data_IF_378894343707
#
_entry.id   IF_378894343707
#
_cell.length_a   1.000
_cell.length_b   1.000
_cell.length_c   1.000
_cell.angle_alpha   90.00
_cell.angle_beta   90.00
_cell.angle_gamma   90.00
#
_symmetry.space_group_name_H-M   'P 1'
#
loop_
_entity.id
_entity.type
_entity.pdbx_description
1 polymer ?
#
# COMPACT_ATOMS: atom_id res chain seq x y z
N UNK A 1 -44.32 28.65 -12.84
CA UNK A 1 -45.18 29.47 -11.73
C UNK A 1 -43.84 29.68 -10.47
N UNK A 2 -42.89 30.48 -10.21
CA UNK A 2 -42.71 31.69 -10.11
C UNK A 2 -43.19 31.98 -8.28
N UNK A 3 -42.47 32.47 -7.15
CA UNK A 3 -42.70 33.72 -6.41
C UNK A 3 -41.28 33.53 -5.38
N UNK A 4 -40.73 34.69 -5.49
CA UNK A 4 -40.23 35.32 -4.39
C UNK A 4 -39.16 34.62 -3.22
N UNK A 5 -38.34 35.70 -2.50
CA UNK A 5 -37.73 36.81 -2.62
C UNK A 5 -36.40 37.19 -1.47
N UNK A 6 -35.43 38.09 -2.60
CA UNK A 6 -34.42 39.58 -1.85
C UNK A 6 -33.36 38.92 -1.28
N UNK A 7 -32.55 39.77 -1.79
CA UNK A 7 -31.19 40.65 -1.31
C UNK A 7 -29.84 40.29 -0.77
N UNK A 8 -28.74 40.61 -1.49
CA UNK A 8 -27.85 41.36 -0.58
C UNK A 8 -26.64 42.10 -1.85
N UNK A 9 -26.49 43.54 -1.88
CA UNK A 9 -25.57 43.87 -2.27
C UNK A 9 -24.16 43.83 -2.17
N UNK A 10 -23.00 43.97 -3.17
CA UNK A 10 -21.81 44.11 -2.76
C UNK A 10 -20.92 45.05 -4.49
N UNK A 11 -21.27 46.18 -4.21
CA UNK A 11 -20.04 47.05 -5.29
C UNK A 11 -19.27 46.18 -5.70
N UNK A 12 -18.97 46.72 -6.99
CA UNK A 12 -18.70 47.57 -7.83
C UNK A 12 -16.86 47.91 -7.89
N UNK A 13 -16.19 47.64 -9.35
CA UNK A 13 -15.77 49.03 -9.87
C UNK A 13 -14.81 48.85 -10.93
N UNK A 14 -15.02 48.99 -12.42
CA UNK A 14 -14.46 49.07 -13.47
C UNK A 14 -13.57 49.96 -13.22
N UNK A 15 -11.49 49.58 -14.13
CA UNK A 15 -11.39 50.75 -14.45
C UNK A 15 -10.36 50.19 -15.95
N UNK A 16 -10.55 50.79 -16.99
CA UNK A 16 -10.00 50.92 -18.21
C UNK A 16 -8.92 52.07 -18.28
N UNK A 17 -7.73 51.55 -18.74
CA UNK A 17 -6.98 52.79 -19.29
C UNK A 17 -5.87 51.70 -20.29
N UNK A 18 -5.99 52.61 -21.81
CA UNK A 18 -5.47 52.11 -22.75
C UNK A 18 -3.78 53.15 -22.78
N UNK A 19 -2.68 52.65 -23.03
CA UNK A 19 -2.07 53.65 -23.59
C UNK A 19 -1.17 52.89 -24.49
N UNK A 20 -1.11 53.91 -25.59
CA UNK A 20 -0.49 53.53 -26.99
C UNK A 20 0.52 55.03 -26.89
N UNK A 21 1.97 54.89 -27.70
CA UNK A 21 2.78 55.80 -27.40
C UNK A 21 3.94 55.11 -28.44
N UNK A 22 3.90 55.39 -30.03
CA UNK A 22 4.53 55.65 -31.11
C UNK A 22 5.51 56.77 -31.48
N UNK A 23 6.56 57.28 -32.01
CA UNK A 23 7.41 57.93 -32.34
C UNK A 23 8.84 58.15 -31.52
N UNK A 24 10.13 57.94 -32.35
CA UNK A 24 10.21 59.04 -33.80
C UNK A 24 11.71 58.25 -34.05
N UNK A 25 12.31 57.75 -35.03
CA UNK A 25 13.27 57.74 -35.52
C UNK A 25 14.57 58.80 -35.92
N UNK A 26 15.13 58.56 -35.39
CA UNK A 26 16.53 59.55 -35.84
C UNK A 26 17.65 58.85 -36.89
N UNK A 27 18.18 58.99 -37.84
CA UNK A 27 18.89 58.38 -38.92
C UNK A 27 20.08 59.87 -38.60
N UNK A 28 21.09 59.69 -38.59
CA UNK A 28 22.45 60.89 -38.48
C UNK A 28 23.61 59.38 -39.18
N UNK A 29 23.97 59.49 -40.28
CA UNK A 29 24.92 59.27 -40.95
C UNK A 29 26.54 60.12 -41.30
N UNK A 30 27.34 58.78 -40.62
CA UNK A 30 27.94 59.78 -40.86
C UNK A 30 29.92 58.35 -41.12
N UNK A 31 29.93 58.11 -42.37
CA UNK A 31 31.22 57.63 -42.38
C UNK A 31 32.37 58.53 -43.17
N UNK A 32 33.12 58.37 -42.13
CA UNK A 32 34.70 58.46 -42.83
C UNK A 32 36.05 57.87 -42.66
N UNK A 33 36.45 56.87 -43.36
CA UNK A 33 38.13 56.83 -43.23
C UNK A 33 38.98 56.63 -42.40
N UNK A 34 39.28 55.09 -42.17
CA UNK A 34 40.87 54.47 -42.04
C UNK A 34 41.82 54.35 -41.01
N UNK A 35 42.19 53.11 -40.80
CA UNK A 35 43.59 52.57 -40.21
C UNK A 35 44.23 52.23 -39.07
N UNK A 36 43.71 51.19 -38.62
CA UNK A 36 44.45 50.54 -37.41
C UNK A 36 44.61 51.55 -35.50
N UNK A 37 44.30 50.67 -35.05
CA UNK A 37 44.55 49.66 -33.95
C UNK A 37 43.45 48.73 -32.93
N UNK A 38 44.60 47.99 -32.14
CA UNK A 38 43.91 46.71 -31.76
C UNK A 38 43.51 46.88 -30.36
N UNK A 39 42.01 46.48 -29.82
CA UNK A 39 41.64 45.91 -28.48
C UNK A 39 40.77 45.03 -28.31
N UNK A 40 40.83 43.77 -28.16
CA UNK A 40 39.84 43.42 -27.26
C UNK A 40 38.06 42.39 -27.74
N UNK A 41 38.40 41.45 -28.08
CA UNK A 41 37.66 40.30 -27.60
C UNK A 41 36.18 40.36 -27.10
N UNK A 42 35.50 40.77 -27.57
CA UNK A 42 34.39 39.96 -26.81
C UNK A 42 33.93 38.86 -27.56
N UNK A 43 34.92 38.10 -26.42
CA UNK A 43 34.03 36.08 -26.82
C UNK A 43 32.56 36.80 -25.79
N UNK A 44 31.80 36.30 -26.60
CA UNK A 44 29.89 35.89 -26.74
C UNK A 44 30.52 34.01 -26.26
N UNK A 45 30.52 33.98 -25.13
CA UNK A 45 30.46 32.13 -24.61
C UNK A 45 29.23 31.43 -25.81
N UNK A 46 29.47 31.73 -26.63
CA UNK A 46 27.95 30.43 -27.49
C UNK A 46 28.58 28.71 -26.54
N UNK A 47 28.23 28.47 -25.06
CA UNK A 47 28.16 27.43 -25.14
C UNK A 47 27.38 26.38 -25.85
N UNK A 48 27.86 25.96 -26.61
CA UNK A 48 27.22 24.74 -27.72
C UNK A 48 26.44 23.75 -26.49
N UNK A 49 25.23 24.03 -25.97
CA UNK A 49 24.31 22.96 -24.80
C UNK A 49 23.98 21.87 -25.68
N UNK A 50 24.60 20.94 -25.77
CA UNK A 50 24.48 19.77 -26.55
C UNK A 50 23.38 18.85 -25.66
N UNK A 51 22.25 19.37 -26.15
CA UNK A 51 21.00 18.54 -25.97
C UNK A 51 21.25 17.07 -26.69
N UNK A 52 20.65 15.69 -25.52
CA UNK A 52 20.66 14.70 -26.41
C UNK A 52 19.07 14.70 -26.43
N UNK A 53 18.52 14.16 -27.57
CA UNK A 53 17.72 13.70 -27.92
C UNK A 53 17.18 12.06 -28.33
N UNK A 54 16.00 11.88 -27.65
CA UNK A 54 15.87 10.00 -27.36
C UNK A 54 14.39 9.94 -27.98
N UNK A 55 14.19 8.94 -28.81
CA UNK A 55 13.01 8.67 -29.28
C UNK A 55 12.60 7.12 -28.96
N UNK A 56 11.48 6.56 -29.41
CA UNK A 56 10.83 5.33 -28.61
C UNK A 56 9.55 5.06 -28.55
N UNK A 57 9.31 4.00 -28.08
CA UNK A 57 7.90 3.78 -27.72
C UNK A 57 7.83 2.94 -26.22
N UNK A 58 6.31 3.04 -25.96
CA UNK A 58 6.46 2.51 -24.93
C UNK A 58 5.22 0.85 -25.21
N UNK A 59 6.20 0.27 -24.84
CA UNK A 59 6.41 -1.56 -25.63
C UNK A 59 5.61 -1.77 -24.60
N UNK A 60 4.26 -1.63 -23.55
CA UNK A 60 3.87 -2.06 -23.09
C UNK A 60 2.40 -2.57 -23.59
N UNK A 61 1.97 -2.97 -24.94
CA UNK A 61 0.85 -2.76 -25.55
C UNK A 61 0.73 -1.30 -26.38
N UNK A 62 1.34 -0.65 -26.39
CA UNK A 62 1.50 1.10 -26.47
C UNK A 62 0.89 1.73 -25.57
N UNK A 63 1.41 2.29 -25.00
CA UNK A 63 0.66 2.87 -24.07
C UNK A 63 0.46 4.47 -24.56
N UNK A 64 -0.79 4.87 -24.66
CA UNK A 64 -0.78 6.14 -24.39
C UNK A 64 -1.10 7.00 -23.48
N UNK A 65 -0.43 8.26 -23.53
CA UNK A 65 -0.76 9.81 -22.82
C UNK A 65 -0.23 9.56 -21.62
N UNK A 66 0.99 8.15 -21.55
CA UNK A 66 1.52 7.94 -20.30
C UNK A 66 2.78 9.47 -20.02
N UNK A 67 2.91 9.87 -19.23
CA UNK A 67 4.05 11.07 -18.81
C UNK A 67 5.21 10.52 -19.02
N UNK A 68 6.62 10.74 -19.90
CA UNK A 68 7.59 9.94 -19.71
C UNK A 68 8.39 11.43 -19.03
N UNK A 69 9.74 10.90 -18.20
CA UNK A 69 10.60 12.12 -17.65
C UNK A 69 11.62 11.57 -17.84
N UNK A 70 12.52 12.19 -17.86
CA UNK A 70 14.24 12.08 -18.25
C UNK A 70 14.85 12.31 -16.97
N UNK A 71 14.54 11.78 -15.90
CA UNK A 71 14.72 11.56 -14.20
C UNK A 71 16.26 11.51 -14.32
N UNK A 72 16.47 12.49 -13.70
CA UNK A 72 18.47 12.54 -12.95
C UNK A 72 18.08 11.17 -11.89
N UNK A 73 19.55 10.15 -12.29
CA UNK A 73 19.84 9.59 -11.31
C UNK A 73 20.05 10.30 -9.66
N UNK A 74 19.73 9.56 -8.72
CA UNK A 74 19.74 9.71 -7.21
C UNK A 74 21.27 9.06 -6.78
N UNK A 75 22.30 10.26 -6.23
CA UNK A 75 23.64 9.30 -6.22
C UNK A 75 23.77 8.19 -5.70
N UNK A 76 24.80 7.27 -6.70
CA UNK A 76 24.71 6.03 -6.10
C UNK A 76 24.03 4.93 -6.64
N UNK A 77 22.27 5.54 -6.99
CA UNK A 77 21.33 4.81 -7.50
C UNK A 77 21.58 4.94 -9.12
N UNK A 78 20.93 3.49 -9.79
CA UNK A 78 20.23 3.45 -11.06
C UNK A 78 19.08 3.98 -11.21
N UNK A 79 18.16 4.58 -10.27
CA UNK A 79 17.13 4.83 -10.59
C UNK A 79 17.00 6.24 -9.89
N UNK A 80 15.84 7.40 -10.74
CA UNK A 80 15.81 8.86 -10.03
C UNK A 80 14.14 8.24 -9.31
N UNK A 81 13.32 9.24 -8.71
CA UNK A 81 12.79 9.23 -8.14
C UNK A 81 10.81 9.18 -8.92
N UNK A 82 11.14 9.57 -10.38
CA UNK A 82 9.93 9.80 -11.75
C UNK A 82 9.32 11.02 -11.37
N UNK A 83 9.44 11.90 -10.76
CA UNK A 83 9.03 13.12 -10.94
C UNK A 83 9.96 13.72 -11.27
N UNK A 84 9.31 14.91 -12.15
CA UNK A 84 10.10 16.10 -12.87
C UNK A 84 10.40 17.08 -12.03
N UNK A 85 11.87 17.11 -12.18
CA UNK A 85 12.51 18.16 -11.48
C UNK A 85 13.08 18.86 -11.99
N UNK A 86 13.64 20.07 -11.83
CA UNK A 86 14.14 21.46 -12.34
C UNK A 86 15.36 20.85 -13.55
N UNK A 87 15.24 21.06 -14.63
CA UNK A 87 16.05 21.38 -15.64
C UNK A 87 16.30 19.88 -16.34
N UNK A 88 14.72 19.27 -15.94
CA UNK A 88 14.43 17.49 -16.76
C UNK A 88 13.90 17.55 -17.50
N UNK A 89 14.04 16.63 -18.75
CA UNK A 89 12.89 17.03 -19.71
C UNK A 89 11.34 15.51 -19.30
N UNK A 90 10.27 16.72 -19.66
CA UNK A 90 9.58 15.66 -19.59
C UNK A 90 8.18 15.88 -21.41
N UNK A 91 7.97 14.75 -21.52
CA UNK A 91 6.50 14.55 -22.71
C UNK A 91 5.75 13.62 -22.38
N UNK A 92 4.75 13.04 -23.46
CA UNK A 92 3.89 12.49 -22.90
C UNK A 92 3.98 11.56 -24.50
N UNK A 93 3.16 9.71 -24.18
CA UNK A 93 3.10 8.83 -25.54
C UNK A 93 2.21 9.75 -26.56
N UNK A 94 2.08 9.56 -27.66
CA UNK A 94 1.23 9.27 -28.31
C UNK A 94 0.23 7.99 -28.43
N UNK A 95 -1.18 7.94 -29.01
CA UNK A 95 -1.52 6.57 -28.93
C UNK A 95 -0.98 5.10 -29.26
N UNK A 96 -0.04 5.51 -30.47
CA UNK A 96 1.27 4.10 -30.83
C UNK A 96 2.54 3.80 -29.65
N UNK A 97 1.76 4.80 -28.70
CA UNK A 97 3.17 4.95 -27.13
C UNK A 97 4.17 5.45 -28.27
N UNK A 98 4.61 6.34 -28.91
CA UNK A 98 5.82 6.69 -28.96
C UNK A 98 5.99 8.17 -28.97
N UNK A 99 7.03 8.04 -28.39
CA UNK A 99 7.51 9.12 -27.36
C UNK A 99 8.77 9.76 -28.37
N UNK A 100 9.10 11.09 -28.07
CA UNK A 100 10.50 11.98 -27.91
C UNK A 100 10.48 13.22 -27.02
N UNK A 101 11.61 13.42 -26.93
CA UNK A 101 12.17 14.14 -25.54
C UNK A 101 13.48 15.08 -25.94
N UNK A 102 13.88 15.64 -25.36
CA UNK A 102 15.22 15.90 -25.47
C UNK A 102 15.78 16.67 -24.10
N UNK A 103 17.10 16.10 -24.04
CA UNK A 103 17.39 17.09 -22.28
C UNK A 103 18.82 17.50 -22.16
N UNK A 104 19.37 18.12 -21.73
CA UNK A 104 20.83 18.82 -21.21
C UNK A 104 21.76 17.82 -20.94
N UNK A 105 21.55 16.88 -19.69
CA UNK A 105 22.54 16.29 -18.90
C UNK A 105 22.28 14.63 -19.52
N UNK A 106 23.67 14.20 -19.03
CA UNK A 106 24.06 12.89 -19.65
C UNK A 106 23.15 11.44 -18.70
N UNK A 107 23.37 11.98 -17.14
CA UNK A 107 22.64 11.46 -16.43
C UNK A 107 21.44 11.28 -15.93
N UNK A 108 20.82 10.71 -16.82
CA UNK A 108 19.22 9.98 -16.35
C UNK A 108 18.93 8.74 -16.55
N UNK A 109 17.92 8.43 -16.14
CA UNK A 109 16.60 7.19 -16.33
C UNK A 109 15.51 7.78 -16.84
N UNK A 110 15.04 6.77 -18.18
CA UNK A 110 13.76 7.00 -18.63
C UNK A 110 12.86 6.35 -17.13
N UNK A 111 11.70 7.51 -16.85
CA UNK A 111 10.73 6.90 -16.13
C UNK A 111 9.19 7.60 -17.18
N UNK A 112 8.55 5.99 -17.10
CA UNK A 112 7.14 6.02 -17.58
C UNK A 112 6.24 6.03 -16.65
N UNK A 113 4.97 7.18 -16.33
CA UNK A 113 3.94 7.08 -15.28
C UNK A 113 2.82 7.03 -16.03
N UNK A 114 1.52 6.56 -15.50
CA UNK A 114 0.03 6.61 -16.17
C UNK A 114 -0.19 6.25 -17.36
N UNK A 115 -1.13 6.25 -18.19
CA UNK A 115 -1.22 6.32 -19.20
C UNK A 115 -2.23 5.07 -19.45
N UNK A 116 -2.52 5.21 -20.67
CA UNK A 116 -3.09 3.71 -20.71
C UNK A 116 -3.25 3.03 -22.04
N UNK A 117 -3.51 1.42 -21.85
CA UNK A 117 -3.43 0.68 -23.60
C UNK A 117 -4.93 0.36 -23.89
N UNK A 118 -5.17 -0.48 -24.75
CA UNK A 118 -6.28 -1.20 -25.08
C UNK A 118 -6.33 -2.63 -24.42
N UNK A 119 -6.73 -2.98 -23.94
CA UNK A 119 -6.80 -5.10 -23.68
C UNK A 119 -7.26 -5.50 -24.70
N UNK A 120 -7.52 -6.83 -24.93
CA UNK A 120 -8.53 -7.86 -25.40
C UNK A 120 -9.85 -7.69 -26.15
N UNK A 121 -10.50 -6.49 -25.40
CA UNK A 121 -11.77 -6.12 -25.77
C UNK A 121 -12.13 -4.45 -26.41
N UNK A 122 -10.72 -4.18 -26.31
CA UNK A 122 -10.76 -2.44 -26.89
C UNK A 122 -11.07 -1.35 -25.47
N UNK A 123 -11.51 -2.19 -24.29
CA UNK A 123 -11.46 -1.01 -22.92
C UNK A 123 -9.55 -0.76 -22.92
N UNK A 124 -9.82 0.89 -22.18
CA UNK A 124 -8.77 1.23 -21.14
C UNK A 124 -8.37 0.84 -19.91
N UNK A 125 -6.96 0.27 -20.11
CA UNK A 125 -6.50 -0.09 -19.00
C UNK A 125 -5.04 0.62 -18.39
N UNK A 126 -5.18 0.79 -17.35
CA UNK A 126 -3.51 1.84 -17.02
C UNK A 126 -2.85 0.88 -16.74
N UNK A 127 -1.32 1.47 -17.56
CA UNK A 127 -0.33 1.02 -17.52
C UNK A 127 0.87 1.12 -16.56
N UNK A 128 1.30 0.11 -16.70
CA UNK A 128 2.52 -0.21 -15.63
C UNK A 128 3.88 1.12 -15.70
N UNK A 129 3.98 1.25 -14.06
CA UNK A 129 5.41 2.30 -14.17
C UNK A 129 6.03 1.93 -15.14
N UNK A 130 7.11 2.22 -15.80
CA UNK A 130 8.13 1.30 -16.56
C UNK A 130 9.89 2.61 -16.22
N UNK A 131 10.62 1.97 -16.05
CA UNK A 131 12.26 2.61 -15.78
C UNK A 131 12.89 1.83 -16.90
N UNK A 132 13.73 2.47 -18.14
CA UNK A 132 14.54 2.28 -18.62
C UNK A 132 15.92 3.21 -18.29
N UNK A 133 17.03 2.42 -18.42
CA UNK A 133 18.55 2.66 -18.06
C UNK A 133 18.92 3.88 -19.70
N UNK A 134 19.41 4.98 -19.28
CA UNK A 134 20.24 6.03 -20.32
C UNK A 134 20.22 5.55 -21.41
N UNK A 135 20.23 5.54 -22.84
CA UNK A 135 20.74 4.87 -23.83
C UNK A 135 21.91 4.90 -24.03
N UNK A 136 22.50 3.92 -24.86
CA UNK A 136 24.17 3.63 -24.62
C UNK A 136 24.15 4.79 -26.51
N UNK A 137 23.34 5.07 -26.79
CA UNK A 137 23.59 5.57 -28.15
C UNK A 137 22.64 6.96 -28.31
N UNK A 138 22.22 8.24 -28.97
CA UNK A 138 21.09 9.16 -29.23
C UNK A 138 20.32 8.77 -30.35
N UNK A 139 20.70 7.74 -31.11
CA UNK A 139 20.12 7.37 -32.38
C UNK A 139 18.92 6.31 -33.00
N UNK A 140 18.81 5.79 -31.74
CA UNK A 140 17.86 4.15 -31.86
C UNK A 140 16.49 4.75 -31.29
N UNK A 141 15.63 3.79 -32.33
CA UNK A 141 14.12 3.70 -30.97
C UNK A 141 14.32 2.96 -29.74
N UNK A 142 14.32 3.85 -28.71
CA UNK A 142 14.45 3.21 -27.58
C UNK A 142 13.28 2.49 -26.93
N UNK A 143 12.87 1.40 -27.11
CA UNK A 143 11.72 1.17 -26.41
C UNK A 143 11.70 0.73 -24.67
N UNK A 144 10.83 1.43 -24.16
CA UNK A 144 10.49 1.17 -22.58
C UNK A 144 9.59 0.17 -22.60
N UNK A 145 9.97 -0.84 -21.73
CA UNK A 145 9.05 -1.79 -21.50
C UNK A 145 9.22 -2.11 -19.92
N UNK A 146 8.51 -3.17 -19.39
CA UNK A 146 8.38 -4.06 -17.74
C UNK A 146 9.51 -4.89 -17.85
N UNK A 147 10.32 -5.01 -18.88
CA UNK A 147 11.81 -5.99 -19.23
C UNK A 147 13.19 -4.86 -18.72
N UNK A 148 12.94 -3.51 -19.13
CA UNK A 148 13.80 -2.92 -19.29
C UNK A 148 13.62 -1.71 -17.62
N UNK A 149 12.95 -2.09 -16.78
CA UNK A 149 12.43 -1.65 -15.53
C UNK A 149 13.68 -3.02 -14.88
N UNK A 150 13.30 -3.97 -15.41
CA UNK A 150 14.29 -4.96 -14.48
C UNK A 150 15.66 -4.29 -15.02
N UNK A 151 16.03 -4.65 -15.94
CA UNK A 151 17.66 -3.93 -16.34
C UNK A 151 17.84 -2.59 -15.80
N UNK A 152 17.35 -1.93 -15.71
CA UNK A 152 17.18 -0.42 -15.16
C UNK A 152 17.47 -0.56 -13.25
N UNK A 153 16.95 -1.27 -13.10
CA UNK A 153 17.15 -1.81 -11.24
C UNK A 153 18.27 -2.87 -10.99
N UNK A 154 18.35 -3.80 -11.93
CA UNK A 154 19.64 -5.15 -11.97
C UNK A 154 20.22 -5.00 -13.62
N UNK A 155 21.59 -4.42 -13.78
CA UNK A 155 22.18 -3.77 -15.13
C UNK A 155 22.62 -5.78 -15.57
N UNK A 156 22.86 -6.59 -14.55
CA UNK A 156 23.68 -7.46 -15.08
C UNK A 156 22.48 -8.61 -15.59
N UNK A 157 21.41 -8.33 -15.72
CA UNK A 157 20.07 -8.75 -16.23
C UNK A 157 20.39 -8.73 -17.79
N UNK A 158 21.21 -7.84 -18.47
CA UNK A 158 21.13 -7.35 -19.69
C UNK A 158 21.48 -8.65 -20.92
N UNK A 159 22.60 -8.82 -20.06
CA UNK A 159 23.14 -10.06 -21.18
C UNK A 159 22.09 -11.34 -21.52
N UNK A 160 21.49 -12.03 -20.28
CA UNK A 160 20.65 -12.99 -20.43
C UNK A 160 19.18 -12.66 -21.08
N UNK A 161 19.06 -11.40 -21.30
CA UNK A 161 17.62 -10.97 -21.88
C UNK A 161 18.00 -10.87 -23.20
N UNK A 162 19.55 -10.16 -23.85
CA UNK A 162 19.70 -10.00 -25.14
C UNK A 162 19.89 -11.52 -25.77
N UNK A 163 20.44 -12.48 -25.25
CA UNK A 163 20.14 -13.96 -25.48
C UNK A 163 18.38 -14.46 -26.09
N UNK A 164 18.02 -13.59 -25.06
CA UNK A 164 16.13 -14.47 -25.48
C UNK A 164 15.38 -13.24 -26.49
N UNK A 165 16.26 -12.25 -26.92
CA UNK A 165 15.51 -11.52 -28.09
C UNK A 165 15.66 -10.04 -27.90
N UNK A 166 15.87 -9.48 -27.12
CA UNK A 166 16.83 -8.02 -26.29
C UNK A 166 15.74 -7.78 -25.23
N UNK A 167 16.92 -6.98 -24.29
CA UNK A 167 15.79 -6.42 -22.99
C UNK A 167 15.03 -5.17 -23.37
N UNK A 168 15.26 -4.57 -24.43
CA UNK A 168 14.29 -3.29 -24.95
C UNK A 168 13.92 -4.15 -26.15
N UNK A 169 13.53 -5.23 -26.57
CA UNK A 169 12.44 -5.05 -27.57
C UNK A 169 11.19 -4.51 -27.69
N UNK A 170 10.46 -4.64 -28.85
CA UNK A 170 9.54 -3.80 -28.75
C UNK A 170 8.05 -5.23 -28.83
N UNK A 171 8.21 -5.62 -27.47
CA UNK A 171 7.47 -6.90 -26.81
C UNK A 171 5.90 -6.68 -27.68
N UNK A 172 5.54 -5.50 -28.34
CA UNK A 172 3.89 -5.58 -28.78
C UNK A 172 3.57 -5.16 -29.67
N UNK A 173 5.44 -5.53 -31.05
CA UNK A 173 5.35 -5.54 -32.30
C UNK A 173 4.15 -6.30 -32.60
N UNK A 174 3.57 -6.14 -33.93
CA UNK A 174 3.10 -6.48 -34.85
C UNK A 174 3.38 -7.59 -35.05
N UNK A 175 4.82 -7.57 -35.41
CA UNK A 175 5.64 -9.03 -36.03
C UNK A 175 5.72 -9.77 -35.59
N UNK A 176 5.36 -9.85 -33.84
CA UNK A 176 5.92 -10.19 -32.70
C UNK A 176 7.42 -10.26 -32.55
N UNK A 177 7.61 -11.33 -31.36
CA UNK A 177 8.84 -11.49 -30.88
C UNK A 177 9.23 -12.77 -30.24
N UNK A 178 10.22 -13.34 -29.81
CA UNK A 178 10.19 -14.36 -29.96
C UNK A 178 9.73 -15.04 -28.36
N UNK A 179 9.00 -16.56 -28.49
CA UNK A 179 8.18 -16.62 -27.44
C UNK A 179 8.72 -16.52 -26.01
N UNK A 180 9.75 -17.06 -25.68
CA UNK A 180 10.58 -16.78 -24.31
C UNK A 180 10.59 -15.59 -23.72
N UNK A 181 10.95 -14.62 -24.80
CA UNK A 181 10.90 -13.24 -24.15
C UNK A 181 9.38 -12.64 -24.06
N UNK A 182 8.94 -13.13 -24.58
CA UNK A 182 7.34 -12.41 -24.45
C UNK A 182 7.00 -13.10 -23.06
N UNK A 183 6.77 -14.43 -22.80
CA UNK A 183 6.66 -14.98 -21.94
C UNK A 183 7.31 -14.60 -20.70
N UNK A 184 8.56 -14.25 -20.36
CA UNK A 184 8.87 -13.51 -19.29
C UNK A 184 8.36 -12.18 -19.15
N UNK A 185 7.88 -11.42 -20.66
CA UNK A 185 7.89 -10.05 -20.29
C UNK A 185 6.36 -10.03 -19.52
N UNK A 186 5.42 -10.55 -19.91
CA UNK A 186 4.00 -10.85 -19.47
C UNK A 186 4.33 -11.90 -17.86
N UNK A 187 5.11 -12.25 -17.57
CA UNK A 187 4.92 -12.84 -15.87
C UNK A 187 5.89 -11.75 -15.44
N UNK A 188 6.40 -10.48 -15.76
CA UNK A 188 6.69 -9.41 -15.22
C UNK A 188 5.37 -8.07 -15.24
N UNK A 189 4.56 -8.10 -15.96
CA UNK A 189 3.30 -7.70 -16.57
C UNK A 189 2.31 -8.16 -15.02
N UNK A 190 2.13 -9.61 -15.35
CA UNK A 190 1.55 -10.28 -14.11
C UNK A 190 1.95 -10.21 -12.74
N UNK A 191 3.03 -10.23 -12.58
CA UNK A 191 3.75 -9.58 -11.40
C UNK A 191 3.36 -8.42 -11.16
N UNK A 192 3.32 -7.19 -12.12
CA UNK A 192 3.12 -5.46 -11.31
C UNK A 192 1.14 -5.91 -11.17
N UNK A 193 1.05 -6.31 -12.22
CA UNK A 193 -0.65 -5.92 -11.99
C UNK A 193 -1.46 -6.90 -10.84
N UNK A 194 -0.33 -8.21 -10.61
CA UNK A 194 -1.25 -8.50 -8.69
C UNK A 194 -0.68 -7.65 -8.11
N UNK A 195 0.54 -7.14 -7.93
CA UNK A 195 0.82 -5.95 -6.68
C UNK A 195 0.31 -5.06 -6.69
N UNK A 196 -0.36 -4.44 -8.18
CA UNK A 196 -1.11 -3.38 -8.27
C UNK A 196 -2.10 -3.33 -7.60
N UNK A 197 -2.97 -4.62 -6.84
CA UNK A 197 -4.09 -5.11 -6.36
C UNK A 197 -3.73 -4.78 -4.68
N UNK A 198 -2.38 -4.77 -4.43
CA UNK A 198 -2.04 -4.79 -2.68
C UNK A 198 -1.77 -3.28 -2.92
N UNK A 199 -1.26 -2.60 -3.59
CA UNK A 199 -1.06 -1.27 -3.75
C UNK A 199 -0.65 -0.35 -4.98
N UNK A 200 -1.37 0.57 -5.12
CA UNK A 200 -1.96 1.43 -6.53
C UNK A 200 -1.13 2.56 -6.48
N UNK A 201 0.05 3.21 -6.03
CA UNK A 201 1.19 3.76 -6.40
C UNK A 201 2.47 3.64 -7.07
N UNK A 202 2.72 4.27 -7.86
CA UNK A 202 3.32 4.06 -8.86
C UNK A 202 4.71 3.71 -8.45
N UNK A 203 5.56 4.13 -7.43
CA UNK A 203 6.39 4.11 -6.63
C UNK A 203 6.83 2.83 -5.84
N UNK A 204 5.82 2.29 -5.57
CA UNK A 204 5.57 1.32 -4.64
C UNK A 204 5.62 -0.20 -5.48
N UNK A 205 4.98 0.05 -6.84
CA UNK A 205 4.87 -0.39 -7.83
C UNK A 205 6.43 -0.81 -8.33
N UNK A 206 7.11 -0.13 -8.69
CA UNK A 206 8.60 0.03 -9.23
C UNK A 206 9.68 -0.68 -8.07
N UNK A 207 9.18 -0.66 -6.71
CA UNK A 207 9.94 -1.13 -5.85
C UNK A 207 9.54 -2.76 -5.86
N UNK A 208 8.36 -2.86 -5.74
CA UNK A 208 8.09 -4.17 -6.08
C UNK A 208 8.58 -4.85 -7.24
N UNK A 209 8.75 -4.68 -8.44
CA UNK A 209 9.34 -4.96 -9.92
C UNK A 209 10.93 -4.78 -9.68
N UNK A 210 11.48 -4.57 -8.64
CA UNK A 210 13.09 -4.00 -8.16
C UNK A 210 13.00 -5.52 -7.54
N UNK A 211 12.31 -5.97 -6.49
CA UNK A 211 12.09 -7.63 -6.02
C UNK A 211 12.36 -8.50 -6.30
N UNK A 212 11.10 -8.20 -7.80
CA UNK A 212 11.30 -9.28 -8.89
C UNK A 212 12.26 -9.57 -9.72
N UNK A 213 13.26 -8.33 -9.89
CA UNK A 213 14.66 -8.34 -10.56
C UNK A 213 15.72 -8.64 -9.95
N UNK A 214 15.68 -8.76 -8.57
CA UNK A 214 16.67 -9.48 -7.66
C UNK A 214 16.33 -11.12 -7.34
N UNK A 215 15.26 -11.29 -7.89
CA UNK A 215 15.10 -12.76 -7.40
C UNK A 215 15.41 -13.12 -8.82
N UNK A 216 15.07 -12.86 -10.15
CA UNK A 216 15.76 -13.24 -10.66
C UNK A 216 17.18 -13.29 -11.25
N UNK A 217 17.81 -12.21 -10.50
CA UNK A 217 19.36 -12.33 -10.78
C UNK A 217 19.89 -13.46 -9.46
N UNK A 218 19.18 -13.85 -8.60
CA UNK A 218 19.23 -15.05 -7.45
C UNK A 218 18.93 -16.52 -8.02
N UNK A 219 18.12 -16.58 -8.84
CA UNK A 219 17.60 -17.91 -9.26
C UNK A 219 18.41 -18.10 -10.64
N UNK A 220 18.79 -16.87 -11.25
CA UNK A 220 18.83 -16.80 -12.85
C UNK A 220 17.69 -16.54 -13.90
N UNK A 221 17.44 -15.86 -14.79
CA UNK A 221 16.92 -15.44 -15.73
C UNK A 221 16.67 -16.81 -16.53
N UNK A 222 15.32 -17.67 -16.70
CA UNK A 222 14.60 -18.42 -16.98
C UNK A 222 13.47 -18.03 -17.57
N UNK A 223 13.01 -19.24 -18.57
CA UNK A 223 11.54 -19.13 -18.85
C UNK A 223 11.02 -20.48 -18.87
N UNK A 224 11.19 -21.03 -18.23
CA UNK A 224 10.51 -22.55 -17.75
C UNK A 224 9.83 -21.86 -16.93
N UNK A 225 8.95 -22.70 -16.23
CA UNK A 225 7.25 -22.26 -15.46
C UNK A 225 7.94 -22.40 -13.93
N UNK A 226 8.51 -23.44 -13.71
CA UNK A 226 9.24 -23.62 -11.99
C UNK A 226 9.63 -22.34 -11.87
N UNK A 227 11.12 -22.01 -12.22
CA UNK A 227 12.25 -20.74 -12.39
C UNK A 227 11.38 -19.73 -11.95
N UNK A 228 10.20 -19.53 -13.27
CA UNK A 228 9.60 -18.60 -13.10
C UNK A 228 8.67 -18.16 -12.23
N UNK A 229 7.61 -19.37 -11.50
CA UNK A 229 6.83 -19.30 -10.43
C UNK A 229 7.55 -19.05 -9.24
N UNK A 230 9.21 -19.69 -8.83
CA UNK A 230 9.70 -19.64 -7.73
C UNK A 230 10.29 -18.00 -7.70
N UNK A 231 10.50 -16.94 -8.86
CA UNK A 231 11.30 -16.02 -8.71
C UNK A 231 9.81 -15.13 -8.68
N UNK A 232 8.88 -15.73 -9.18
CA UNK A 232 7.76 -14.40 -8.44
C UNK A 232 7.43 -14.83 -6.95
N UNK A 233 7.32 -15.95 -6.49
CA UNK A 233 6.82 -16.35 -5.46
C UNK A 233 7.93 -14.97 -4.16
N UNK A 234 9.09 -15.50 -4.33
CA UNK A 234 10.19 -14.85 -3.35
C UNK A 234 9.99 -13.11 -3.77
N UNK A 235 9.58 -12.22 -4.97
CA UNK A 235 9.51 -11.62 -5.26
C UNK A 235 8.00 -11.10 -4.58
N UNK A 236 6.93 -11.48 -4.31
CA UNK A 236 5.99 -11.07 -3.95
C UNK A 236 5.70 -11.41 -2.30
N UNK A 237 6.74 -12.73 -1.61
CA UNK A 237 6.88 -12.31 -0.38
C UNK A 237 7.64 -11.08 0.06
N UNK A 238 8.44 -10.71 -0.59
CA UNK A 238 9.46 -9.65 0.05
C UNK A 238 8.65 -8.13 -0.26
N UNK A 239 8.13 -8.04 -1.41
CA UNK A 239 7.18 -7.06 -1.23
C UNK A 239 5.69 -7.00 -0.62
N UNK A 240 4.83 -8.21 -0.13
CA UNK A 240 3.80 -8.30 1.18
C UNK A 240 4.58 -8.03 2.20
N UNK A 241 6.06 -7.99 2.83
CA UNK A 241 6.47 -8.16 3.92
C UNK A 241 6.93 -6.72 3.92
N UNK A 242 6.97 -5.76 2.82
CA UNK A 242 7.53 -4.19 2.61
C UNK A 242 6.60 -3.35 3.26
N UNK A 243 6.96 -2.14 4.28
CA UNK A 243 6.10 -1.35 4.85
C UNK A 243 6.01 -0.65 4.02
N UNK A 244 6.69 -0.27 3.11
CA UNK A 244 6.64 1.16 2.14
C UNK A 244 5.77 0.66 0.71
N UNK A 245 5.66 -1.00 1.00
CA UNK A 245 4.70 -1.37 -0.61
C UNK A 245 2.85 -1.54 0.52
N UNK A 246 3.41 -2.56 1.55
CA UNK A 246 1.87 -2.47 2.24
C UNK A 246 2.05 -1.65 3.58
N UNK A 247 1.66 -0.14 3.34
CA UNK A 247 1.49 0.58 4.76
C UNK A 247 0.75 0.34 5.40
N UNK A 248 1.11 0.09 7.02
CA UNK A 248 1.31 -0.18 8.59
C UNK A 248 -0.85 0.41 8.33
N UNK A 249 -1.72 -0.42 8.51
CA UNK A 249 -2.68 -0.25 8.91
C UNK A 249 -3.61 -0.46 7.58
N UNK A 250 -3.13 -0.83 6.46
CA UNK A 250 -3.57 -0.50 5.01
C UNK A 250 -4.83 -1.88 4.90
N UNK A 251 -5.56 -2.33 4.57
CA UNK A 251 -6.45 -3.32 4.18
C UNK A 251 -5.77 -4.41 3.75
N UNK A 252 -4.99 -3.91 3.09
CA UNK A 252 -3.78 -5.07 2.31
C UNK A 252 -3.21 -5.64 3.43
N UNK A 253 -2.99 -5.27 4.68
CA UNK A 253 -2.26 -6.47 5.90
C UNK A 253 -3.04 -7.21 5.44
N UNK A 254 -4.20 -7.35 5.83
CA UNK A 254 -4.99 -8.52 5.90
C UNK A 254 -5.18 -9.86 5.33
N UNK A 255 -4.12 -8.84 3.96
CA UNK A 255 -4.12 -10.35 2.58
C UNK A 255 -3.40 -11.05 3.71
N UNK A 256 -4.09 -13.12 3.27
CA UNK A 256 -3.26 -13.69 3.42
C UNK A 256 -1.98 -13.79 1.73
N UNK A 257 -0.53 -14.24 2.11
CA UNK A 257 0.40 -14.28 1.65
C UNK A 257 0.26 -15.72 0.44
N UNK A 258 -0.31 -16.33 1.30
CA UNK A 258 -0.90 -17.88 0.32
C UNK A 258 -1.99 -17.78 -0.55
N UNK A 259 -2.82 -16.74 -0.15
CA UNK A 259 -3.78 -16.62 -0.87
C UNK A 259 -3.59 -15.92 -2.44
N UNK A 260 -2.87 -14.56 -1.91
CA UNK A 260 -2.51 -13.81 -3.05
C UNK A 260 -1.58 -14.48 -4.34
N UNK A 261 -0.75 -15.58 -3.83
CA UNK A 261 0.44 -16.54 -4.44
C UNK A 261 -0.61 -17.48 -5.18
N UNK A 262 -1.53 -17.79 -4.47
CA UNK A 262 -2.52 -18.74 -5.51
C UNK A 262 -2.92 -18.10 -6.23
N UNK A 263 -3.26 -16.52 -6.53
CA UNK A 263 -3.87 -15.99 -7.55
C UNK A 263 -3.01 -15.77 -8.71
N UNK A 264 -1.79 -15.32 -8.35
CA UNK A 264 -0.71 -15.03 -9.53
C UNK A 264 -0.08 -16.28 -10.13
N UNK A 265 -0.08 -17.75 -9.15
CA UNK A 265 0.10 -18.66 -9.67
C UNK A 265 -0.67 -19.14 -10.56
N UNK A 266 -2.27 -18.85 -10.56
CA UNK A 266 -3.23 -19.54 -11.57
C UNK A 266 -3.25 -18.43 -12.67
N UNK A 267 -2.66 -17.23 -12.25
CA UNK A 267 -2.78 -16.26 -13.65
C UNK A 267 -1.50 -17.03 -14.76
N UNK A 268 -0.26 -16.92 -13.86
CA UNK A 268 1.24 -17.99 -15.00
C UNK A 268 0.84 -18.97 -15.67
N UNK A 269 -0.08 -19.90 -14.75
CA UNK A 269 -0.14 -21.11 -15.38
C UNK A 269 -0.96 -21.32 -16.19
N UNK A 270 -2.41 -20.84 -16.02
CA UNK A 270 -3.61 -20.83 -16.64
C UNK A 270 -3.92 -19.81 -18.32
N UNK A 271 -2.73 -18.88 -17.81
CA UNK A 271 -2.64 -17.41 -18.80
C UNK A 271 -1.79 -17.98 -19.31
N UNK A 272 -0.42 -17.07 -18.56
CA UNK A 272 0.76 -16.83 -19.73
C UNK A 272 1.40 -18.24 -20.19
N UNK A 273 1.67 -19.02 -19.28
CA UNK A 273 2.20 -20.50 -19.28
C UNK A 273 1.65 -21.38 -20.86
N UNK A 274 0.33 -21.47 -20.76
CA UNK A 274 -0.51 -21.73 -21.50
C UNK A 274 -0.74 -21.74 -22.70
N UNK A 275 -0.48 -19.93 -22.68
CA UNK A 275 -0.56 -19.52 -23.92
C UNK A 275 0.37 -18.84 -24.58
N UNK A 276 1.85 -19.02 -24.22
CA UNK A 276 2.93 -18.72 -24.72
C UNK A 276 3.66 -20.07 -24.26
N UNK A 277 4.41 -20.42 -25.34
CA UNK A 277 5.14 -21.95 -24.93
C UNK A 277 6.64 -21.10 -25.32
N UNK A 278 7.61 -21.87 -24.23
CA UNK A 278 8.63 -21.49 -24.04
C UNK A 278 9.88 -22.14 -25.01
N UNK A 279 9.63 -20.98 -26.40
CA UNK A 279 10.01 -21.65 -27.72
C UNK A 279 10.79 -20.32 -28.31
N UNK A 280 11.64 -20.42 -29.32
CA UNK A 280 11.99 -18.70 -29.70
C UNK A 280 11.19 -18.88 -31.07
N UNK A 281 10.13 -19.51 -30.98
CA UNK A 281 9.09 -18.89 -32.04
C UNK A 281 8.65 -17.71 -32.04
N UNK A 282 8.00 -17.17 -32.90
CA UNK A 282 7.22 -15.78 -32.97
C UNK A 282 6.21 -15.49 -32.62
N UNK A 283 5.95 -14.80 -31.51
CA UNK A 283 4.39 -14.87 -30.62
C UNK A 283 4.20 -13.50 -30.93
N UNK A 284 2.97 -13.06 -31.78
CA UNK A 284 2.31 -11.95 -31.97
C UNK A 284 1.55 -11.48 -30.35
N UNK A 285 1.76 -10.46 -29.33
CA UNK A 285 1.23 -10.94 -28.09
C UNK A 285 -0.37 -10.24 -28.35
N UNK A 286 -1.00 -9.81 -29.33
CA UNK A 286 -2.31 -9.36 -29.94
C UNK A 286 -3.39 -11.19 -29.73
N UNK A 287 -2.55 -11.75 -30.34
CA UNK A 287 -3.17 -13.06 -30.52
C UNK A 287 -3.60 -13.97 -29.20
N UNK A 288 -2.87 -13.70 -28.28
CA UNK A 288 -2.76 -14.79 -27.31
C UNK A 288 -3.50 -13.83 -26.05
N UNK A 289 -3.38 -12.58 -26.20
CA UNK A 289 -3.67 -11.40 -24.88
C UNK A 289 -5.22 -11.94 -24.12
N UNK A 290 -6.01 -12.24 -24.90
CA UNK A 290 -7.33 -12.47 -24.41
C UNK A 290 -7.50 -13.51 -23.31
N UNK A 291 -6.48 -14.66 -23.44
CA UNK A 291 -6.05 -15.73 -22.43
C UNK A 291 -5.83 -15.09 -21.32
N UNK A 292 -4.41 -14.48 -21.54
CA UNK A 292 -3.98 -14.21 -20.33
C UNK A 292 -4.61 -13.19 -19.18
N UNK A 293 -5.81 -12.55 -20.21
CA UNK A 293 -6.65 -11.26 -19.43
C UNK A 293 -7.18 -11.71 -18.83
N UNK A 294 -8.17 -12.69 -19.41
CA UNK A 294 -9.36 -13.76 -18.43
C UNK A 294 -8.75 -14.03 -16.96
N UNK A 295 -7.37 -15.21 -17.21
CA UNK A 295 -6.75 -15.76 -16.17
C UNK A 295 -6.46 -13.77 -14.96
N UNK A 296 -6.23 -13.37 -15.47
CA UNK A 296 -5.98 -11.65 -14.90
C UNK A 296 -6.68 -11.11 -14.32
N UNK A 297 -8.26 -11.29 -14.91
CA UNK A 297 -9.80 -10.47 -14.58
C UNK A 297 -9.87 -11.41 -13.51
N UNK A 298 -10.15 -12.61 -13.27
CA UNK A 298 -10.46 -13.71 -12.56
C UNK A 298 -9.27 -13.80 -11.07
N UNK A 299 -8.08 -13.11 -11.23
CA UNK A 299 -7.18 -13.54 -9.97
C UNK A 299 -7.57 -11.76 -9.35
N UNK A 300 -7.82 -10.60 -10.19
CA UNK A 300 -7.67 -9.74 -9.06
C UNK A 300 -9.16 -9.30 -8.41
N UNK A 301 -10.33 -9.97 -9.48
CA UNK A 301 -11.65 -10.14 -8.87
C UNK A 301 -11.41 -10.43 -7.63
N UNK A 302 -10.57 -11.96 -6.94
CA UNK A 302 -10.43 -12.44 -6.10
C UNK A 302 -10.09 -12.10 -5.17
N UNK A 303 -8.53 -10.94 -6.04
CA UNK A 303 -8.03 -10.54 -4.55
C UNK A 303 -8.81 -9.57 -4.25
N UNK A 304 -9.52 -8.44 -4.59
CA UNK A 304 -10.44 -7.40 -4.66
C UNK A 304 -11.59 -7.79 -3.81
N UNK A 305 -12.11 -9.37 -3.67
CA UNK A 305 -12.97 -9.95 -3.43
C UNK A 305 -12.28 -10.25 -1.34
N UNK A 306 -11.11 -10.34 -1.76
CA UNK A 306 -10.91 -10.46 -0.30
C UNK A 306 -10.54 -9.35 0.45
N UNK A 307 -10.00 -7.96 -0.04
CA UNK A 307 -9.73 -6.98 0.55
C UNK A 307 -11.12 -6.43 0.90
N UNK A 308 -12.61 -6.29 0.25
CA UNK A 308 -13.69 -6.37 0.42
C UNK A 308 -14.33 -6.86 1.62
N UNK A 309 -13.79 -8.06 1.93
CA UNK A 309 -14.44 -8.64 3.38
C UNK A 309 -14.52 -7.84 4.65
N UNK A 310 -15.15 -7.97 5.45
CA UNK A 310 -15.12 -7.24 7.05
C UNK A 310 -14.30 -7.65 7.55
N UNK A 311 -14.16 -6.56 8.84
CA UNK A 311 -13.28 -7.11 9.77
C UNK A 311 -14.01 -8.18 10.53
N UNK A 312 -12.95 -9.39 10.74
CA UNK A 312 -13.25 -10.30 12.10
C UNK A 312 -12.45 -9.84 13.37
N UNK A 313 -13.12 -10.01 14.40
CA UNK A 313 -13.00 -10.14 15.70
C UNK A 313 -12.96 -11.29 15.72
N UNK A 314 -12.20 -11.77 17.14
CA UNK A 314 -11.95 -12.51 18.07
C UNK A 314 -11.59 -12.69 19.68
N UNK A 315 -11.88 -12.97 20.53
CA UNK A 315 -11.58 -12.59 21.79
C UNK A 315 -10.34 -13.29 22.14
N UNK A 316 -9.15 -12.74 22.77
CA UNK A 316 -8.04 -12.57 23.68
C UNK A 316 -8.63 -13.23 24.91
N UNK A 317 -9.16 -12.29 25.72
CA UNK A 317 -9.31 -11.82 26.63
C UNK A 317 -10.44 -11.69 27.25
N UNK A 318 -11.43 -11.86 27.94
CA UNK A 318 -12.39 -11.04 28.70
C UNK A 318 -12.37 -10.67 29.60
N UNK A 319 -13.70 -10.18 30.24
CA UNK A 319 -13.94 -9.22 31.43
C UNK A 319 -13.67 -10.09 32.65
N UNK A 320 -13.20 -10.64 33.93
CA UNK A 320 -13.76 -11.38 34.48
C UNK A 320 -15.17 -11.04 35.30
N UNK A 321 -15.78 -12.05 35.09
CA UNK A 321 -17.18 -12.12 35.43
C UNK A 321 -17.68 -11.07 36.69
N UNK A 322 -17.01 -11.37 38.01
CA UNK A 322 -16.71 -10.41 39.28
C UNK A 322 -15.78 -9.65 38.98
N UNK A 323 -15.58 -8.04 39.43
CA UNK A 323 -14.41 -7.65 39.53
C UNK A 323 -14.34 -6.12 39.98
N UNK A 324 -13.15 -6.13 40.85
CA UNK A 324 -13.08 -4.69 42.15
C UNK A 324 -12.82 -3.73 41.18
N UNK A 325 -12.35 -4.19 39.91
CA UNK A 325 -11.35 -3.25 38.91
C UNK A 325 -12.35 -2.07 38.10
N UNK A 326 -12.61 -1.26 38.25
CA UNK A 326 -13.72 -0.46 37.91
C UNK A 326 -13.21 0.17 36.70
N UNK A 327 -12.24 0.18 36.18
CA UNK A 327 -11.44 0.47 34.75
C UNK A 327 -11.29 -0.79 34.25
N UNK A 328 -12.23 -2.18 34.08
CA UNK A 328 -11.66 -3.36 33.67
C UNK A 328 -10.73 -2.90 32.10
N UNK A 329 -9.96 -4.24 31.41
CA UNK A 329 -9.78 -3.83 30.35
C UNK A 329 -9.84 -5.59 29.70
N UNK A 330 -10.14 -5.18 28.41
CA UNK A 330 -10.00 -6.80 27.68
C UNK A 330 -9.27 -7.11 26.61
N UNK A 331 -9.22 -8.24 25.98
CA UNK A 331 -8.52 -8.25 24.96
C UNK A 331 -8.95 -8.79 23.29
N UNK A 332 -9.16 -8.34 22.09
CA UNK A 332 -9.68 -8.94 21.10
C UNK A 332 -8.94 -8.67 19.82
N UNK A 333 -8.29 -9.55 19.26
CA UNK A 333 -7.85 -9.55 17.54
C UNK A 333 -9.03 -8.92 16.68
N UNK A 334 -8.49 -8.61 15.35
CA UNK A 334 -8.82 -7.94 14.50
C UNK A 334 -8.64 -8.13 13.08
N UNK A 335 -8.78 -8.67 12.11
CA UNK A 335 -8.19 -9.21 11.03
C UNK A 335 -7.64 -7.88 10.29
N UNK A 336 -8.33 -6.37 10.47
CA UNK A 336 -8.28 -5.00 9.68
C UNK A 336 -8.39 -4.02 10.78
N UNK A 337 -7.38 -2.55 10.39
CA UNK A 337 -7.46 -1.82 11.07
C UNK A 337 -8.96 -0.96 10.72
N UNK A 338 -9.62 -0.50 11.68
CA UNK A 338 -10.69 0.65 11.45
C UNK A 338 -11.25 0.94 13.13
N UNK A 339 -12.10 1.86 12.83
CA UNK A 339 -12.68 2.69 13.60
C UNK A 339 -13.55 1.80 14.58
N UNK A 340 -13.72 1.70 16.02
CA UNK A 340 -14.48 1.29 16.67
C UNK A 340 -16.33 2.16 16.82
N UNK A 341 -16.96 1.59 16.81
CA UNK A 341 -18.24 1.68 16.92
C UNK A 341 -18.54 1.22 18.47
N UNK A 342 -18.94 1.52 19.29
CA UNK A 342 -19.26 1.11 20.75
C UNK A 342 -20.69 0.71 20.88
N UNK A 343 -21.38 -0.05 21.55
CA UNK A 343 -22.41 -0.61 21.79
C UNK A 343 -22.83 -0.96 22.81
N UNK A 344 -24.49 -0.54 23.57
CA UNK A 344 -24.93 -0.40 25.33
C UNK A 344 -23.64 0.76 26.23
N UNK A 345 -24.02 0.09 27.13
CA UNK A 345 -23.14 1.18 28.22
C UNK A 345 -21.77 1.13 28.37
N UNK A 346 -21.05 0.07 28.47
CA UNK A 346 -19.62 0.05 28.18
C UNK A 346 -18.84 1.25 27.04
N UNK A 347 -18.06 2.24 27.32
CA UNK A 347 -17.68 2.67 26.54
C UNK A 347 -15.94 3.23 27.00
N UNK A 348 -15.03 3.37 25.76
CA UNK A 348 -13.44 3.30 26.29
C UNK A 348 -13.50 4.89 25.49
N UNK A 349 -11.88 5.55 25.74
CA UNK A 349 -11.42 6.03 24.78
C UNK A 349 -10.94 6.03 23.19
N UNK A 350 -10.66 4.74 23.34
CA UNK A 350 -10.10 4.39 22.17
C UNK A 350 -11.52 3.80 21.21
N UNK A 351 -11.16 4.81 19.99
CA UNK A 351 -11.85 5.06 18.72
C UNK A 351 -11.08 3.87 17.81
N UNK A 352 -10.16 3.68 17.45
CA UNK A 352 -9.04 2.89 16.87
C UNK A 352 -8.76 1.31 16.91
N UNK A 353 -8.99 0.81 16.24
CA UNK A 353 -8.35 -0.26 16.48
C UNK A 353 -7.30 -0.84 15.21
N UNK A 354 -5.93 -1.81 15.64
CA UNK A 354 -5.15 -1.99 14.71
C UNK A 354 -5.19 -3.48 14.20
N UNK A 355 -5.11 -3.48 13.27
CA UNK A 355 -4.41 -5.16 12.59
C UNK A 355 -3.58 -6.05 13.67
N UNK A 356 -4.60 -7.59 13.67
CA UNK A 356 -3.60 -7.83 15.08
C UNK A 356 -4.32 -7.72 16.77
N UNK A 357 -3.68 -7.92 17.49
CA UNK A 357 -4.08 -7.69 18.88
C UNK A 357 -4.08 -6.74 19.38
N UNK A 358 -5.38 -6.23 19.99
CA UNK A 358 -5.79 -4.69 20.23
C UNK A 358 -6.25 -5.10 21.88
N UNK A 359 -5.33 -4.37 23.22
CA UNK A 359 -6.06 -4.18 24.20
C UNK A 359 -6.98 -3.15 24.48
N UNK A 360 -8.10 -2.95 25.01
CA UNK A 360 -9.06 -1.96 25.20
C UNK A 360 -9.37 -1.81 26.99
N UNK A 361 -9.32 -0.45 27.62
CA UNK A 361 -9.77 -0.51 28.68
C UNK A 361 -11.05 0.62 28.60
N UNK A 362 -11.69 -0.17 29.70
CA UNK A 362 -13.22 1.00 29.74
C UNK A 362 -12.83 1.82 30.55
N UNK A 363 -13.64 2.70 30.48
CA UNK A 363 -13.92 4.76 31.25
C UNK A 363 -14.11 3.51 32.67
N UNK A 364 -14.04 4.43 33.50
CA UNK A 364 -14.70 4.37 34.92
C UNK A 364 -16.01 3.86 34.81
N UNK A 365 -16.41 2.64 35.32
CA UNK A 365 -17.51 2.28 35.47
C UNK A 365 -17.71 2.50 37.40
N UNK A 366 -18.91 2.15 37.32
CA UNK A 366 -19.86 2.75 38.53
C UNK A 366 -20.04 0.94 39.10
N UNK A 367 -20.28 0.98 40.56
CA UNK A 367 -20.80 -0.92 40.91
C UNK A 367 -22.18 -0.66 40.35
N UNK A 368 -21.84 -2.69 39.60
CA UNK A 368 -23.68 -2.81 39.29
C UNK A 368 -23.05 -3.79 37.71
N UNK A 369 -24.25 -4.36 37.47
CA UNK A 369 -24.36 -5.04 36.44
C UNK A 369 -23.85 -4.69 34.88
N UNK A 370 -23.10 -5.25 34.12
CA UNK A 370 -22.31 -5.02 32.58
C UNK A 370 -23.36 -5.98 32.02
N UNK A 371 -24.69 -6.02 30.91
CA UNK A 371 -24.89 -7.40 30.11
C UNK A 371 -25.27 -6.58 28.71
N UNK A 372 -24.66 -5.47 28.57
CA UNK A 372 -25.54 -4.51 27.00
C UNK A 372 -24.27 -4.68 26.19
N UNK A 373 -22.98 -4.85 26.45
CA UNK A 373 -21.82 -4.00 25.48
C UNK A 373 -21.26 -4.80 24.55
N UNK A 374 -21.20 -3.91 23.56
CA UNK A 374 -20.76 -4.45 22.25
C UNK A 374 -19.84 -3.65 21.63
N UNK A 375 -18.78 -4.11 20.58
CA UNK A 375 -18.06 -3.55 19.78
C UNK A 375 -18.30 -4.06 18.20
N UNK A 376 -17.25 -2.79 17.03
CA UNK A 376 -17.83 -3.62 16.26
C UNK A 376 -16.93 -2.78 15.68
N UNK A 377 -15.98 -2.85 14.38
CA UNK A 377 -15.05 -2.35 13.87
C UNK A 377 -15.42 -2.08 12.41
N UNK A 378 -15.17 -0.71 11.65
CA UNK A 378 -15.36 -0.66 10.34
C UNK A 378 -14.13 -0.44 9.81
N UNK A 379 -13.60 -0.84 9.06
CA UNK A 379 -12.42 -0.74 8.02
C UNK A 379 -12.03 0.60 7.32
N UNK A 380 -11.20 0.83 6.52
CA UNK A 380 -10.89 2.08 5.83
C UNK A 380 -11.78 1.47 4.31
N UNK A 381 -12.32 1.14 3.95
CA UNK A 381 -12.93 0.26 2.80
C UNK A 381 -14.82 0.59 3.04
N UNK A 382 -14.65 0.98 4.28
CA UNK A 382 -16.26 1.08 5.09
C UNK A 382 -16.63 0.07 5.48
N UNK A 383 -16.73 -1.54 5.02
CA UNK A 383 -16.64 -2.13 5.56
C UNK A 383 -16.83 -2.98 7.60
N UNK A 384 -18.04 -3.22 7.81
CA UNK A 384 -18.51 -3.36 9.13
C UNK A 384 -18.24 -4.75 9.80
N UNK A 385 -17.37 -4.94 10.91
CA UNK A 385 -17.50 -6.52 11.64
C UNK A 385 -18.77 -6.78 11.94
N UNK A 386 -19.41 -8.00 11.89
CA UNK A 386 -20.11 -8.58 13.14
C UNK A 386 -20.09 -7.50 14.49
N UNK A 387 -20.60 -7.73 15.39
CA UNK A 387 -20.57 -6.70 16.83
C UNK A 387 -19.70 -8.05 17.79
N UNK A 388 -18.70 -7.70 17.84
CA UNK A 388 -17.94 -8.75 19.21
C UNK A 388 -18.89 -8.60 20.42
N UNK A 389 -19.52 -9.29 20.81
CA UNK A 389 -20.65 -9.05 22.00
C UNK A 389 -19.84 -9.06 23.63
N UNK A 390 -19.23 -8.40 24.23
CA UNK A 390 -18.42 -7.95 25.61
C UNK A 390 -19.49 -9.38 26.47
N UNK A 391 -18.90 -10.47 27.21
CA UNK A 391 -19.47 -11.08 28.18
C UNK A 391 -19.85 -10.40 29.30
N UNK A 392 -21.49 -10.54 29.87
CA UNK A 392 -21.41 -10.16 31.27
C UNK A 392 -20.79 -10.31 32.23
N UNK A 393 -20.65 -9.02 33.01
CA UNK A 393 -19.50 -8.78 33.80
C UNK A 393 -19.89 -7.56 35.09
N UNK A 394 -19.66 -7.68 36.61
CA UNK A 394 -20.77 -6.74 37.96
C UNK A 394 -19.01 -6.11 37.91
N UNK A 395 -19.63 -4.89 38.42
CA UNK A 395 -18.24 -4.06 39.06
C UNK A 395 -18.84 -4.40 40.58
N UNK A 396 -17.85 -4.59 41.23
CA UNK A 396 -18.13 -4.84 42.88
C UNK A 396 -17.03 -4.57 43.75
N UNK A 397 -17.12 -2.86 44.19
CA UNK A 397 -16.24 -2.58 44.38
C UNK A 397 -16.29 -2.24 46.43
N UNK A 398 -17.58 -2.84 46.79
CA UNK A 398 -17.55 -3.14 47.68
C UNK A 398 -17.29 -3.79 48.79
N UNK A 399 -16.52 -3.98 49.90
CA UNK A 399 -16.24 -5.26 50.52
C UNK A 399 -17.11 -5.54 51.43
N UNK A 400 -16.82 -7.24 52.10
CA UNK A 400 -18.19 -7.63 52.52
C UNK A 400 -17.81 -7.06 54.17
N UNK A 401 -18.73 -7.10 54.69
CA UNK A 401 -19.19 -6.65 56.46
C UNK A 401 -19.23 -7.73 57.27
N UNK A 402 -18.72 -8.14 57.74
CA UNK A 402 -18.56 -9.19 59.04
C UNK A 402 -18.78 -8.33 60.20
N UNK A 403 -20.28 -9.47 60.78
CA UNK A 403 -20.57 -9.18 62.17
C UNK A 403 -20.69 -10.12 63.00
N UNK A 404 -19.64 -10.19 64.17
CA UNK A 404 -19.79 -11.36 64.67
C UNK A 404 -20.95 -11.18 65.85
N UNK A 405 -21.39 -13.19 65.87
CA UNK A 405 -23.01 -13.27 66.39
C UNK A 405 -22.22 -13.99 67.52
N UNK A 406 -21.30 -14.56 67.93
CA UNK A 406 -21.14 -15.82 69.02
C UNK A 406 -19.31 -15.21 68.88
N UNK A 407 -18.76 -14.97 70.21
CA UNK A 407 -17.04 -14.90 70.03
C UNK A 407 -17.05 -16.28 71.02
N UNK A 408 -15.51 -15.94 70.33
CA UNK A 408 -14.41 -17.52 71.59
C UNK A 408 -14.28 -16.50 72.85
N UNK A 409 -15.34 -17.55 74.06
CA UNK A 409 -14.94 -17.21 75.56
C UNK A 409 -13.48 -16.96 75.80
N UNK A 410 -12.97 -15.61 76.51
CA UNK A 410 -11.29 -16.12 76.77
C UNK A 410 -11.32 -15.58 78.06
N UNK A 411 -10.65 -17.22 79.16
CA UNK A 411 -10.16 -18.08 78.71
C UNK A 411 -10.84 -18.93 77.96
N UNK A 412 -10.87 -19.62 77.54
CA UNK A 412 -11.44 -20.88 76.68
C UNK A 412 -11.04 -22.49 77.19
N UNK A 413 -11.76 -23.64 77.46
CA UNK A 413 -11.32 -24.95 77.26
C UNK A 413 -11.87 -25.67 76.20
N UNK A 414 -12.36 -25.21 75.52
CA UNK A 414 -12.78 -26.18 74.23
C UNK A 414 -11.59 -25.90 73.01
N UNK A 415 -11.54 -27.12 73.02
CA UNK A 415 -10.07 -27.21 72.01
C UNK A 415 -10.20 -26.57 70.37
N UNK A 416 -11.23 -26.87 70.18
CA UNK A 416 -12.37 -26.16 68.50
C UNK A 416 -13.33 -25.15 68.82
N UNK A 417 -13.27 -24.21 69.15
CA UNK A 417 -14.32 -23.37 69.46
C UNK A 417 -15.11 -22.87 68.34
N UNK A 418 -16.38 -22.69 68.61
CA UNK A 418 -17.28 -22.30 67.40
C UNK A 418 -17.26 -20.87 67.39
N UNK A 419 -17.32 -19.96 66.51
CA UNK A 419 -16.96 -18.85 65.95
C UNK A 419 -18.10 -18.84 64.92
N UNK A 420 -19.44 -17.77 65.15
CA UNK A 420 -19.72 -17.67 64.72
C UNK A 420 -20.27 -15.81 64.27
N UNK A 421 -20.88 -15.52 62.67
CA UNK A 421 -20.61 -14.11 62.54
C UNK A 421 -21.38 -14.20 61.33
N UNK A 422 -22.81 -13.00 60.84
CA UNK A 422 -23.00 -12.62 60.01
C UNK A 422 -22.28 -11.84 58.89
N UNK A 423 -21.86 -12.70 57.77
CA UNK A 423 -22.18 -11.87 56.16
C UNK A 423 -22.74 -11.30 55.35
N UNK A 424 -22.86 -9.40 55.07
CA UNK A 424 -23.27 -9.19 54.52
C UNK A 424 -23.60 -9.75 53.09
N UNK A 425 -22.84 -10.60 52.64
CA UNK A 425 -22.30 -10.79 50.95
C UNK A 425 -21.55 -12.24 51.36
N UNK A 426 -21.58 -13.31 50.16
CA UNK A 426 -20.46 -14.57 50.07
C UNK A 426 -19.70 -14.28 49.89
N UNK A 427 -17.91 -14.89 50.70
CA UNK A 427 -16.76 -14.94 49.98
C UNK A 427 -15.68 -16.02 50.31
N UNK A 428 -14.71 -15.68 50.22
CA UNK A 428 -13.80 -16.16 50.73
C UNK A 428 -13.06 -16.06 52.31
N UNK A 429 -12.72 -16.63 53.38
CA UNK A 429 -12.87 -16.38 54.55
C UNK A 429 -11.16 -16.38 55.04
N UNK A 430 -10.53 -15.68 54.89
CA UNK A 430 -9.01 -15.38 55.13
C UNK A 430 -8.66 -15.11 56.89
N UNK A 431 -7.98 -16.11 57.55
CA UNK A 431 -7.40 -16.07 59.12
C UNK A 431 -6.26 -15.03 59.26
N UNK A 432 -6.60 -14.29 59.94
CA UNK A 432 -4.98 -13.74 60.27
C UNK A 432 -4.71 -14.43 62.10
N UNK A 433 -2.95 -14.34 61.70
CA UNK A 433 -2.16 -15.18 63.30
C UNK A 433 -2.17 -16.73 63.70
N UNK A 434 -2.57 -16.71 64.51
CA UNK A 434 -2.44 -18.31 64.35
C UNK A 434 -3.84 -19.38 64.67
N UNK A 435 -5.03 -18.61 64.24
CA UNK A 435 -6.42 -19.18 63.72
C UNK A 435 -6.45 -19.97 62.50
N UNK A 436 -6.84 -20.85 62.43
CA UNK A 436 -7.32 -21.63 61.13
C UNK A 436 -8.87 -22.15 61.45
N UNK A 437 -9.42 -22.35 59.94
CA UNK A 437 -10.76 -23.09 60.13
C UNK A 437 -10.62 -24.19 59.15
N UNK A 438 -11.32 -25.41 59.18
CA UNK A 438 -11.39 -26.26 58.14
C UNK A 438 -12.41 -25.36 56.74
N UNK A 439 -13.20 -24.32 57.59
CA UNK A 439 -14.27 -23.91 56.86
C UNK A 439 -13.41 -22.69 55.94
N UNK A 440 -13.19 -22.06 55.19
CA UNK A 440 -12.26 -21.17 54.14
C UNK A 440 -13.81 -20.34 53.23
N UNK A 441 -15.18 -20.27 53.59
CA UNK A 441 -16.11 -19.80 52.55
C UNK A 441 -17.17 -19.02 53.26
N UNK A 442 -17.60 -18.24 53.48
CA UNK A 442 -18.69 -17.76 54.02
C UNK A 442 -20.06 -17.79 52.92
N UNK A 443 -20.99 -17.75 54.02
CA UNK A 443 -22.34 -17.28 52.64
C UNK A 443 -22.97 -16.17 53.32
N UNK A 444 -23.56 -15.26 52.42
CA UNK A 444 -24.10 -14.52 52.55
C UNK A 444 -25.32 -14.62 53.80
N UNK A 445 -25.13 -14.25 55.17
CA UNK A 445 -25.72 -15.10 56.04
C UNK A 445 -25.38 -14.72 57.07
N UNK A 446 -26.12 -15.85 58.16
CA UNK A 446 -25.06 -16.70 59.26
C UNK A 446 -23.99 -17.58 58.95
N UNK A 447 -23.23 -17.14 59.12
CA UNK A 447 -22.31 -18.12 59.35
C UNK A 447 -21.91 -19.24 60.75
N UNK A 448 -21.39 -20.16 60.37
CA UNK A 448 -20.77 -20.87 61.73
C UNK A 448 -19.45 -21.58 61.68
N UNK A 449 -18.42 -21.30 62.59
CA UNK A 449 -17.28 -22.12 61.75
C UNK A 449 -16.04 -22.33 63.17
N UNK A 450 -15.36 -23.50 63.11
CA UNK A 450 -15.00 -24.43 64.49
C UNK A 450 -13.47 -24.26 64.00
#
# INVERSE_FOLDING_TARGET
MSTRNILKNLKSFEYTVIWAGLFLSLFATSCRNDELSQTETSNSPSENESFISISGKLAQAYVDNATIILDRKLSGSHKGNCTQDAGEGKTHSDPFGVFSISVSHHDFVICTIGGTYKNSKGDDVPASPMLAPTPDSSNFAWNVTPLTTLVTTHPELKNKLDEMGGWNADIASPEGVPGRLLRLAKTVETFDEMTKQINQGDQQRLKAMEYLANSFKLNGVSTDNTTLLTSVKIALHNAMNDTEIIPTGSDAQSLSEEAVLNQVENVLTEGVFSAIKNTDVTVVEQKILSKIEIATDNATKAISGMLNNPPILSWIRTIPKFTSDSTPSFEFQSTKTGEITWGGGCLSDSTLVEYGINKITLKKLNQGIYDNCSISVTDQSGNKSEPLIVESFAIDTTSPVLKETSSVKTPSSVANPEYSFHADESGNIFFDGNCNSENDYALKGDNTIT
#
